data_IF_580013279790
#
_entry.id   IF_580013279790
#
_cell.length_a   1.000
_cell.length_b   1.000
_cell.length_c   1.000
_cell.angle_alpha   90.00
_cell.angle_beta   90.00
_cell.angle_gamma   90.00
#
_symmetry.space_group_name_H-M   'P 1'
#
loop_
_entity.id
_entity.type
_entity.pdbx_description
1 polymer ?
#
# COMPACT_ATOMS: atom_id res chain seq x y z
N UNK A 1 -21.92 7.01 2.32
CA UNK A 1 -21.75 5.62 1.50
C UNK A 1 -21.56 6.07 0.29
N UNK A 2 -20.47 5.78 -0.24
CA UNK A 2 -20.50 5.83 -2.09
C UNK A 2 -20.53 4.94 -2.46
N UNK A 3 -21.91 4.99 -3.43
CA UNK A 3 -21.92 3.16 -4.13
C UNK A 3 -21.98 4.65 -5.76
N UNK A 4 -20.46 3.70 -5.91
CA UNK A 4 -20.32 3.75 -7.30
C UNK A 4 -20.14 2.97 -8.55
N UNK A 5 -21.81 3.39 -9.05
CA UNK A 5 -22.57 2.31 -10.25
C UNK A 5 -21.50 2.56 -11.68
N UNK A 6 -21.11 1.47 -12.09
CA UNK A 6 -20.07 1.60 -13.17
C UNK A 6 -21.28 0.99 -13.93
N UNK A 7 -21.15 1.73 -15.00
CA UNK A 7 -22.09 1.41 -16.59
C UNK A 7 -20.79 0.57 -17.46
N UNK A 8 -21.57 -0.13 -18.08
CA UNK A 8 -20.87 -1.64 -19.17
C UNK A 8 -20.36 -0.46 -20.41
N UNK A 9 -19.44 -0.38 -20.70
CA UNK A 9 -19.20 0.48 -21.91
C UNK A 9 -17.99 -0.79 -22.66
N UNK A 10 -18.39 -0.90 -23.82
CA UNK A 10 -18.01 -2.47 -24.62
C UNK A 10 -16.54 -2.19 -24.52
N UNK A 11 -15.64 -3.37 -24.22
CA UNK A 11 -14.41 -3.72 -24.91
C UNK A 11 -13.07 -3.44 -24.42
N UNK A 12 -13.06 -2.94 -23.03
CA UNK A 12 -11.60 -2.84 -22.39
C UNK A 12 -11.98 -3.46 -20.86
N UNK A 13 -11.22 -4.80 -20.39
CA UNK A 13 -10.74 -4.97 -19.15
C UNK A 13 -9.88 -3.78 -18.27
N UNK A 14 -10.50 -3.71 -17.01
CA UNK A 14 -10.19 -3.34 -15.88
C UNK A 14 -8.68 -3.17 -16.17
N UNK A 15 -8.57 -1.82 -16.51
CA UNK A 15 -7.11 -0.92 -16.25
C UNK A 15 -5.88 -1.27 -15.40
N UNK A 16 -5.36 -2.55 -15.56
CA UNK A 16 -4.46 -3.04 -14.85
C UNK A 16 -3.16 -2.07 -14.58
N UNK A 17 -3.52 -0.55 -14.01
CA UNK A 17 -2.79 0.35 -13.76
C UNK A 17 -1.80 -0.30 -12.31
N UNK A 18 -0.68 -0.73 -12.46
CA UNK A 18 0.06 -0.75 -10.96
C UNK A 18 0.62 0.55 -10.72
N UNK A 19 -0.27 0.77 -9.26
CA UNK A 19 0.22 1.85 -8.91
C UNK A 19 1.52 1.79 -8.37
N UNK A 20 2.29 2.46 -7.98
CA UNK A 20 3.53 3.01 -7.21
C UNK A 20 3.11 3.73 -5.99
N UNK A 21 3.58 3.16 -4.91
CA UNK A 21 3.42 3.14 -3.80
C UNK A 21 4.87 3.36 -2.90
N UNK A 22 5.01 4.25 -2.26
CA UNK A 22 6.22 4.10 -1.04
C UNK A 22 6.21 4.04 0.48
N UNK A 23 6.71 3.28 0.72
CA UNK A 23 6.82 2.32 1.94
C UNK A 23 7.83 3.35 2.97
N UNK A 24 7.39 4.04 4.04
CA UNK A 24 8.67 4.36 4.51
C UNK A 24 8.92 3.78 6.18
N UNK A 25 9.91 2.81 6.25
CA UNK A 25 10.25 2.17 7.68
C UNK A 25 10.46 3.50 8.89
N UNK A 26 11.26 2.90 9.97
CA UNK A 26 10.87 2.91 11.30
C UNK A 26 12.16 3.83 11.42
N UNK A 27 12.94 3.91 10.47
CA UNK A 27 14.37 4.50 10.60
C UNK A 27 14.12 5.66 9.25
N UNK A 28 12.62 5.88 9.03
CA UNK A 28 12.43 7.18 7.77
C UNK A 28 12.95 6.65 6.82
N UNK A 29 13.88 5.07 6.09
CA UNK A 29 14.07 5.46 4.65
C UNK A 29 12.54 5.01 3.92
N UNK A 30 13.03 5.81 3.00
CA UNK A 30 11.65 5.07 2.04
C UNK A 30 12.50 4.71 0.56
N UNK A 31 11.46 3.28 0.24
CA UNK A 31 11.62 2.40 -0.65
C UNK A 31 10.46 1.84 -1.34
N UNK A 32 10.03 2.65 -2.83
CA UNK A 32 9.21 2.16 -4.09
C UNK A 32 9.08 0.76 -4.25
N UNK A 33 7.67 0.86 -3.96
CA UNK A 33 6.92 -0.88 -4.18
C UNK A 33 5.55 -0.37 -5.35
N UNK A 34 5.49 -2.06 -5.88
CA UNK A 34 3.87 -1.81 -6.57
C UNK A 34 3.08 -2.22 -6.07
N UNK A 35 1.61 -1.30 -6.06
CA UNK A 35 0.57 -2.00 -5.22
C UNK A 35 -0.21 -2.33 -6.30
N UNK A 36 -1.18 -3.60 -6.55
CA UNK A 36 -1.58 -4.08 -7.65
C UNK A 36 -2.77 -5.19 -6.99
N UNK A 37 -4.15 -4.72 -7.67
CA UNK A 37 -5.60 -5.70 -7.46
C UNK A 37 -5.24 -7.05 -6.97
N UNK A 38 -5.02 -7.58 -6.27
CA UNK A 38 -5.87 -9.20 -6.33
C UNK A 38 -6.80 -9.72 -6.43
N UNK A 39 -7.16 -10.76 -7.18
CA UNK A 39 -8.07 -11.24 -7.85
C UNK A 39 -9.18 -11.51 -6.68
N UNK A 40 -9.33 -11.09 -5.64
CA UNK A 40 -10.16 -10.76 -5.32
C UNK A 40 -10.35 -9.93 -4.63
N UNK A 41 -11.51 -9.13 -4.72
CA UNK A 41 -12.56 -7.59 -4.77
C UNK A 41 -12.15 -7.20 -3.25
N UNK A 42 -11.63 -6.37 -3.76
CA UNK A 42 -11.03 -4.96 -2.33
C UNK A 42 -9.97 -5.19 -1.80
N UNK A 43 -8.69 -6.80 -2.12
CA UNK A 43 -7.62 -6.89 -1.60
C UNK A 43 -6.79 -5.93 -2.80
N UNK A 44 -6.12 -5.96 -1.87
CA UNK A 44 -4.57 -4.93 -2.66
C UNK A 44 -3.01 -5.63 -2.53
N UNK A 45 -1.86 -5.91 -2.89
CA UNK A 45 -0.77 -6.35 -3.18
C UNK A 45 -0.11 -5.82 -3.17
N UNK A 46 1.27 -5.72 -2.42
CA UNK A 46 2.33 -4.90 -2.10
C UNK A 46 3.40 -5.91 -2.94
N UNK A 47 4.21 -5.08 -3.80
CA UNK A 47 5.43 -6.24 -4.51
C UNK A 47 6.64 -6.16 -3.60
N UNK A 48 7.47 -6.51 -4.32
CA UNK A 48 8.27 -7.46 -3.60
C UNK A 48 9.32 -6.59 -2.56
N UNK A 49 9.36 -5.35 -2.86
CA UNK A 49 10.06 -4.57 -1.19
C UNK A 49 9.24 -4.84 -0.51
N UNK A 50 8.16 -5.43 0.15
CA UNK A 50 6.95 -5.09 1.05
C UNK A 50 8.06 -6.39 2.36
N UNK A 51 8.55 -7.38 1.94
CA UNK A 51 9.34 -8.30 2.22
C UNK A 51 10.19 -7.69 3.33
N UNK A 52 11.54 -7.11 2.83
CA UNK A 52 12.76 -6.47 3.34
C UNK A 52 11.88 -5.14 4.35
N UNK A 53 11.21 -4.39 3.89
CA UNK A 53 10.27 -3.48 4.45
C UNK A 53 10.08 -4.04 5.96
N UNK A 54 9.46 -5.38 6.09
CA UNK A 54 8.59 -5.73 7.22
C UNK A 54 9.81 -6.61 8.07
N UNK A 55 10.92 -6.82 7.35
CA UNK A 55 12.19 -7.34 8.27
C UNK A 55 12.92 -6.53 8.86
N UNK A 56 13.40 -5.11 8.19
CA UNK A 56 13.84 -3.76 8.92
C UNK A 56 12.73 -3.52 10.08
N UNK A 57 11.39 -3.06 9.76
CA UNK A 57 10.69 -3.03 10.78
C UNK A 57 10.79 -4.23 11.73
N UNK A 58 11.32 -5.29 12.15
CA UNK A 58 11.52 -6.58 12.62
C UNK A 58 9.99 -7.16 12.86
N UNK A 59 9.03 -7.35 12.03
CA UNK A 59 7.80 -8.30 11.90
C UNK A 59 7.91 -9.19 11.45
N UNK A 60 7.27 -9.99 12.21
CA UNK A 60 7.48 -11.65 11.82
C UNK A 60 6.10 -12.28 11.40
N UNK A 61 5.92 -12.85 10.81
CA UNK A 61 4.78 -13.89 10.29
C UNK A 61 3.89 -14.05 11.80
N UNK A 62 2.76 -13.63 11.39
CA UNK A 62 1.32 -13.65 12.08
C UNK A 62 1.56 -12.27 13.44
N UNK A 63 2.49 -11.46 13.08
CA UNK A 63 2.18 -9.93 14.22
C UNK A 63 1.40 -8.79 12.93
N UNK A 64 1.07 -8.23 13.56
CA UNK A 64 0.11 -7.25 13.40
C UNK A 64 0.91 -6.23 13.73
N UNK A 65 0.64 -5.00 12.84
CA UNK A 65 1.31 -3.43 12.92
C UNK A 65 0.29 -2.71 12.37
N UNK A 66 0.66 -1.53 12.37
CA UNK A 66 0.08 0.02 12.21
C UNK A 66 0.93 0.39 11.29
N UNK A 67 0.33 0.92 10.15
CA UNK A 67 1.09 2.30 8.99
C UNK A 67 -0.22 3.08 9.20
N UNK A 68 0.34 4.18 8.38
CA UNK A 68 -0.41 5.45 7.84
C UNK A 68 0.13 5.92 6.75
N UNK A 69 -1.34 5.97 6.18
CA UNK A 69 -1.17 6.80 4.92
C UNK A 69 -0.96 8.18 4.47
N UNK A 70 0.17 8.83 3.86
CA UNK A 70 0.62 9.78 4.03
C UNK A 70 0.06 10.50 2.42
N UNK A 71 -0.23 11.26 2.08
CA UNK A 71 -0.38 11.90 0.84
C UNK A 71 0.98 13.14 0.61
N UNK A 72 1.86 13.22 0.27
CA UNK A 72 3.01 14.60 0.10
C UNK A 72 2.58 15.07 -0.93
N UNK A 73 2.12 15.79 -1.37
CA UNK A 73 2.17 17.18 -2.21
C UNK A 73 3.27 17.68 -2.66
N UNK A 74 3.71 16.88 -4.07
CA UNK A 74 4.86 17.72 -4.77
C UNK A 74 4.63 18.88 -5.66
N UNK A 75 5.59 19.90 -5.69
CA UNK A 75 4.88 20.57 -6.76
C UNK A 75 4.91 20.37 -7.88
N UNK A 76 4.97 19.09 -8.22
CA UNK A 76 4.87 18.50 -9.77
C UNK A 76 3.87 17.77 -9.79
N UNK A 77 2.88 17.75 -9.95
CA UNK A 77 1.46 17.07 -10.92
C UNK A 77 0.86 15.58 -10.58
N UNK A 78 2.11 14.67 -9.56
CA UNK A 78 1.38 13.56 -9.24
C UNK A 78 2.44 13.73 -7.79
N UNK A 79 0.89 13.54 -6.86
CA UNK A 79 1.05 13.54 -5.49
C UNK A 79 1.17 12.20 -5.25
N UNK A 80 2.57 12.09 -4.08
CA UNK A 80 3.32 10.66 -3.39
C UNK A 80 2.66 10.07 -2.92
N UNK A 81 2.23 8.86 -2.53
CA UNK A 81 1.12 8.34 -1.51
C UNK A 81 2.47 7.51 -0.95
N UNK A 82 2.32 7.65 0.55
CA UNK A 82 3.43 6.83 1.14
C UNK A 82 2.84 6.00 2.27
N UNK A 83 3.67 5.00 2.57
CA UNK A 83 2.94 4.12 3.66
C UNK A 83 3.84 4.05 4.65
N UNK A 84 3.93 4.86 6.21
CA UNK A 84 4.81 4.92 6.94
C UNK A 84 4.55 3.86 7.92
N UNK A 85 5.46 3.19 8.19
CA UNK A 85 4.89 1.94 9.72
C UNK A 85 5.32 3.36 10.70
N UNK A 86 4.41 2.64 11.73
CA UNK A 86 4.26 3.67 13.08
C UNK A 86 4.42 2.64 13.71
N UNK A 87 3.81 1.11 14.31
CA UNK A 87 4.50 0.18 15.22
C UNK A 87 3.96 -0.97 15.69
N UNK A 88 4.62 -2.05 15.94
CA UNK A 88 3.65 -3.17 15.96
C UNK A 88 2.57 -2.85 16.72
N UNK A 89 1.63 -3.83 16.73
CA UNK A 89 0.52 -4.27 17.77
C UNK A 89 0.80 -5.15 18.60
N UNK A 90 1.03 -4.92 19.26
CA UNK A 90 0.64 -6.17 20.79
C UNK A 90 0.00 -6.76 21.27
N UNK A 91 -0.26 -8.24 20.82
CA UNK A 91 -1.68 -8.95 20.99
C UNK A 91 -1.58 -9.17 22.73
N UNK A 92 -1.95 -8.34 23.65
CA UNK A 92 -2.07 -9.15 25.16
C UNK A 92 -3.21 -9.91 24.95
N UNK A 93 -2.89 -10.69 25.13
CA UNK A 93 -3.81 -12.49 25.76
C UNK A 93 -4.37 -12.33 27.09
#
# INVERSE_FOLDING_TARGET
MAVCTAEICEGKWYQEREEEITLVDRYGIKRTTTLKPDNKQGIMRLGKEWREFCEVNGVKVGESFKMELIKEEEEDIRATHLLKFCSKVLNSH
#
